data_IF_555290494470
#
_entry.id   IF_555290494470
#
_cell.length_a   1.000
_cell.length_b   1.000
_cell.length_c   1.000
_cell.angle_alpha   90.00
_cell.angle_beta   90.00
_cell.angle_gamma   90.00
#
_symmetry.space_group_name_H-M   'P 1'
#
loop_
_entity.id
_entity.type
_entity.pdbx_description
1 polymer ?
#
# COMPACT_ATOMS: atom_id res chain seq x y z
N UNK A 1 -10.37 26.59 23.55
CA UNK A 1 -10.08 24.86 23.36
C UNK A 1 -9.12 24.61 22.53
N UNK A 2 -7.92 24.44 22.80
CA UNK A 2 -6.64 24.36 22.09
C UNK A 2 -7.07 22.57 21.37
N UNK A 3 -6.55 22.97 19.92
CA UNK A 3 -6.65 22.17 19.20
C UNK A 3 -5.50 21.36 19.12
N UNK A 4 -5.66 19.54 19.44
CA UNK A 4 -4.04 19.17 19.28
C UNK A 4 -4.27 18.49 18.05
N UNK A 5 -3.55 18.47 17.27
CA UNK A 5 -3.52 17.59 15.70
C UNK A 5 -2.27 16.40 16.11
N UNK A 6 -2.31 15.40 16.12
CA UNK A 6 -1.53 14.25 15.71
C UNK A 6 -1.66 13.90 14.49
N UNK A 7 -0.36 13.86 13.81
CA UNK A 7 -0.31 13.67 12.62
C UNK A 7 0.73 12.28 12.67
N UNK A 8 0.68 11.38 11.87
CA UNK A 8 1.49 10.07 11.89
C UNK A 8 1.69 9.87 10.44
N UNK A 9 2.77 10.02 9.86
CA UNK A 9 3.53 9.41 8.63
C UNK A 9 3.84 8.65 8.38
N UNK A 10 3.34 7.76 7.32
CA UNK A 10 4.67 6.27 7.20
C UNK A 10 5.60 6.34 6.76
N UNK A 11 6.46 5.15 7.52
CA UNK A 11 7.85 5.09 6.31
C UNK A 11 8.28 4.15 6.59
N UNK A 12 8.94 3.88 4.64
CA UNK A 12 9.39 2.74 4.35
C UNK A 12 11.20 2.84 5.23
N UNK A 13 11.42 1.97 5.57
CA UNK A 13 13.02 1.39 5.72
C UNK A 13 13.67 -0.02 5.12
N UNK A 14 14.43 0.55 4.66
CA UNK A 14 15.03 -0.83 4.01
C UNK A 14 16.12 -1.72 4.83
N UNK A 15 15.57 -3.25 4.53
CA UNK A 15 16.73 -3.38 5.42
C UNK A 15 17.45 -4.66 4.86
N UNK A 16 18.98 -4.40 4.86
CA UNK A 16 19.61 -5.00 3.84
C UNK A 16 19.81 -6.40 4.53
N UNK A 17 20.49 -7.38 3.34
CA UNK A 17 20.44 -8.68 3.41
C UNK A 17 21.84 -8.80 3.50
N UNK A 18 22.55 -9.29 4.73
CA UNK A 18 24.01 -10.02 4.68
C UNK A 18 23.66 -11.14 3.75
N UNK A 19 23.07 -12.15 3.45
CA UNK A 19 23.35 -13.10 2.14
C UNK A 19 23.07 -12.24 0.91
N UNK A 20 24.74 -13.02 0.39
CA UNK A 20 25.26 -12.60 -1.23
C UNK A 20 25.56 -13.61 -2.10
N UNK A 21 25.55 -14.66 -1.58
CA UNK A 21 25.31 -15.91 -2.13
C UNK A 21 24.66 -17.14 -1.39
N UNK A 22 23.80 -17.82 -2.55
CA UNK A 22 23.56 -19.29 -2.19
C UNK A 22 23.74 -20.32 -2.94
N UNK A 23 24.14 -21.18 -2.42
CA UNK A 23 24.77 -22.89 -3.05
C UNK A 23 24.14 -23.55 -2.03
N UNK A 24 23.80 -24.57 -3.36
CA UNK A 24 23.03 -25.67 -3.54
C UNK A 24 24.04 -26.92 -3.38
N UNK A 25 23.62 -27.86 -3.02
CA UNK A 25 24.45 -28.99 -2.68
C UNK A 25 23.46 -30.61 -3.13
N UNK A 26 23.37 -31.58 -3.76
CA UNK A 26 22.90 -32.82 -3.47
C UNK A 26 24.11 -33.54 -2.87
N UNK A 27 23.78 -34.57 -2.12
CA UNK A 27 24.41 -35.64 -1.76
C UNK A 27 26.32 -34.93 -1.41
N UNK A 28 26.15 -34.01 -0.52
CA UNK A 28 27.35 -33.48 -0.70
C UNK A 28 28.17 -32.39 -1.72
N UNK A 29 27.26 -32.72 -3.01
CA UNK A 29 28.13 -32.52 -4.20
C UNK A 29 27.72 -31.06 -5.06
N UNK A 30 28.60 -30.20 -4.80
CA UNK A 30 27.62 -28.75 -4.88
C UNK A 30 26.99 -28.81 -6.83
N UNK A 31 26.12 -28.77 -6.71
CA UNK A 31 24.92 -28.77 -7.86
C UNK A 31 24.66 -27.46 -8.67
N UNK A 32 24.97 -26.01 -7.89
CA UNK A 32 25.06 -24.76 -8.44
C UNK A 32 25.17 -23.66 -7.29
N UNK A 33 24.57 -22.59 -7.93
CA UNK A 33 24.34 -20.84 -7.13
C UNK A 33 22.63 -20.61 -7.77
N UNK A 34 21.88 -20.22 -6.67
CA UNK A 34 20.84 -19.37 -7.15
C UNK A 34 21.28 -18.29 -7.52
N UNK A 35 20.42 -17.81 -8.37
CA UNK A 35 20.46 -16.32 -8.84
C UNK A 35 19.35 -15.44 -8.19
N UNK A 36 20.01 -13.82 -7.92
CA UNK A 36 19.08 -13.20 -7.56
C UNK A 36 17.68 -12.70 -8.73
N UNK A 37 16.60 -13.04 -8.56
CA UNK A 37 15.60 -12.64 -9.51
C UNK A 37 14.60 -10.88 -9.32
N UNK A 38 14.49 -10.72 -7.76
CA UNK A 38 13.72 -9.67 -7.35
C UNK A 38 14.24 -9.35 -6.07
N UNK A 39 14.32 -8.05 -5.82
CA UNK A 39 14.70 -7.56 -4.43
C UNK A 39 13.27 -6.18 -4.65
N UNK A 40 12.45 -7.16 -3.51
CA UNK A 40 11.21 -6.46 -2.66
C UNK A 40 11.60 -5.42 -2.30
N UNK A 41 12.66 -5.25 -1.72
CA UNK A 41 12.82 -4.24 -1.04
C UNK A 41 12.78 -2.89 -1.33
N UNK A 42 13.59 -3.07 -3.27
CA UNK A 42 13.90 -1.93 -3.94
C UNK A 42 12.23 -1.68 -4.67
N UNK A 43 11.53 -2.80 -4.99
CA UNK A 43 10.41 -2.40 -5.64
C UNK A 43 9.25 -1.42 -4.97
N UNK A 44 9.63 -2.23 -3.60
CA UNK A 44 8.74 -1.77 -2.67
C UNK A 44 8.96 -0.11 -2.37
N UNK A 45 10.38 -0.10 -2.31
CA UNK A 45 10.61 1.78 -2.26
C UNK A 45 10.34 2.52 -3.81
N UNK A 46 10.34 2.03 -4.56
CA UNK A 46 10.10 2.98 -5.62
C UNK A 46 8.44 2.82 -5.59
N UNK A 47 8.18 2.03 -5.78
CA UNK A 47 6.30 2.13 -4.82
C UNK A 47 5.55 2.76 -4.14
N UNK A 48 6.52 2.56 -3.12
CA UNK A 48 5.98 4.15 -1.96
C UNK A 48 6.48 5.25 -1.87
N UNK A 49 7.68 5.58 -2.93
CA UNK A 49 8.18 7.13 -3.42
C UNK A 49 7.09 7.27 -4.53
N UNK A 50 6.33 6.26 -5.18
CA UNK A 50 5.30 6.58 -6.09
C UNK A 50 3.85 7.12 -5.50
N UNK A 51 3.76 6.42 -4.78
CA UNK A 51 2.21 6.93 -3.88
C UNK A 51 2.23 7.75 -2.35
N UNK A 52 3.92 8.41 -2.31
CA UNK A 52 4.00 8.89 -0.81
C UNK A 52 3.24 10.84 -0.98
N UNK A 53 3.14 11.16 -2.26
CA UNK A 53 2.48 12.43 -1.67
C UNK A 53 1.07 12.27 -1.01
N UNK A 54 -0.04 11.45 -2.32
CA UNK A 54 -0.84 10.91 -2.39
C UNK A 54 -1.13 10.49 -0.49
N UNK A 55 -0.42 9.74 0.32
CA UNK A 55 -0.42 8.53 0.64
C UNK A 55 -0.15 9.64 2.50
N UNK A 56 0.64 11.13 2.48
CA UNK A 56 0.66 11.66 3.41
C UNK A 56 -0.40 12.76 3.35
N UNK A 57 -0.43 13.16 2.22
CA UNK A 57 -2.07 13.89 1.62
C UNK A 57 -2.99 13.32 2.60
N UNK A 58 -3.39 12.48 2.54
CA UNK A 58 -4.46 11.69 2.80
C UNK A 58 -4.47 11.48 4.57
N UNK A 59 -3.17 11.24 4.91
CA UNK A 59 -2.85 11.41 6.49
C UNK A 59 -2.78 12.53 7.09
N UNK A 60 -2.70 13.94 6.64
CA UNK A 60 -2.86 14.85 7.27
C UNK A 60 -4.46 15.50 7.01
N UNK A 61 -4.77 14.58 5.76
CA UNK A 61 -6.37 16.02 5.66
C UNK A 61 -6.87 14.70 6.56
N UNK A 62 -6.72 13.29 7.10
CA UNK A 62 -7.33 12.84 7.89
C UNK A 62 -7.34 13.45 9.39
N UNK A 63 -6.55 13.69 9.87
CA UNK A 63 -6.08 14.21 10.97
C UNK A 63 -6.33 15.49 11.22
N UNK A 64 -6.50 16.39 10.33
CA UNK A 64 -7.04 18.14 10.15
C UNK A 64 -8.81 17.64 10.50
N UNK A 65 -9.62 16.74 9.44
CA UNK A 65 -10.60 15.85 9.99
C UNK A 65 -10.77 15.88 11.27
N UNK A 66 -10.31 14.89 11.64
CA UNK A 66 -10.45 14.42 13.00
C UNK A 66 -9.93 15.05 14.16
N UNK A 67 -8.96 16.55 13.82
CA UNK A 67 -9.24 17.26 14.80
C UNK A 67 -10.22 18.21 14.63
N UNK A 68 -11.02 18.84 13.73
CA UNK A 68 -11.76 19.73 13.62
C UNK A 68 -12.98 19.31 14.55
N UNK A 69 -13.15 17.69 13.99
CA UNK A 69 -14.80 17.09 15.13
C UNK A 69 -15.62 17.57 13.94
N UNK A 70 -16.67 15.93 13.97
CA UNK A 70 -17.69 15.85 13.31
C UNK A 70 -18.57 17.13 12.84
N UNK A 71 -19.09 17.57 13.98
CA UNK A 71 -19.72 18.54 14.14
C UNK A 71 -19.96 20.26 13.70
N UNK A 72 -18.38 20.22 13.70
CA UNK A 72 -17.57 21.46 13.26
C UNK A 72 -17.81 21.62 11.84
N UNK A 73 -17.22 20.43 11.48
CA UNK A 73 -16.97 19.83 9.97
C UNK A 73 -18.38 20.41 8.98
N UNK A 74 -19.74 20.07 9.59
CA UNK A 74 -20.70 20.82 8.55
C UNK A 74 -21.13 21.86 9.25
N UNK A 75 -20.84 22.63 9.93
CA UNK A 75 -21.38 24.19 10.16
C UNK A 75 -19.56 24.72 9.35
N UNK A 76 -18.71 24.44 9.30
CA UNK A 76 -17.34 25.18 7.95
C UNK A 76 -18.00 24.81 6.90
N UNK A 77 -18.80 23.78 6.14
CA UNK A 77 -19.22 23.57 4.95
C UNK A 77 -20.03 24.21 4.88
N UNK A 78 -21.04 24.67 5.54
CA UNK A 78 -22.10 25.52 5.52
C UNK A 78 -21.82 27.00 5.83
N UNK A 79 -20.82 27.42 6.57
CA UNK A 79 -20.56 28.24 6.70
C UNK A 79 -19.71 28.89 5.61
N UNK A 80 -19.01 28.41 5.37
CA UNK A 80 -18.01 28.46 3.48
C UNK A 80 -18.32 28.36 2.58
N UNK A 81 -20.19 28.22 2.55
CA UNK A 81 -20.96 28.07 1.34
C UNK A 81 -22.33 29.50 1.57
N UNK A 82 -22.02 29.79 2.73
CA UNK A 82 -22.91 31.30 2.61
C UNK A 82 -22.02 32.82 2.17
N UNK A 83 -22.43 32.82 1.28
CA UNK A 83 -22.31 34.64 0.81
C UNK A 83 -22.35 34.21 -0.60
N UNK A 84 -23.79 34.09 -1.07
CA UNK A 84 -24.42 35.21 -2.10
C UNK A 84 -26.02 33.47 -2.01
N UNK A 85 -26.48 34.31 -1.12
CA UNK A 85 -27.89 34.47 -2.04
C UNK A 85 -29.30 34.80 -1.35
N UNK A 86 -28.37 36.23 -0.67
CA UNK A 86 -30.04 36.80 -0.22
C UNK A 86 -31.08 37.35 -1.52
N UNK A 87 -32.24 36.36 -0.79
CA UNK A 87 -33.30 37.54 -0.60
C UNK A 87 -34.73 36.25 0.22
N UNK A 88 -35.36 36.33 0.75
CA UNK A 88 -36.47 35.79 1.69
C UNK A 88 -37.60 36.60 0.98
N UNK A 89 -38.27 36.14 -0.06
CA UNK A 89 -39.59 36.94 -0.27
C UNK A 89 -40.73 35.87 0.02
N UNK A 90 -41.64 36.34 0.36
CA UNK A 90 -43.08 35.35 0.98
C UNK A 90 -43.57 34.55 -0.02
N UNK A 91 -43.87 33.86 -0.03
CA UNK A 91 -45.63 33.21 -0.14
C UNK A 91 -45.63 31.61 0.07
N UNK A 92 -47.30 31.81 0.52
CA UNK A 92 -47.94 31.16 0.28
C UNK A 92 -48.39 29.55 -0.38
N UNK A 93 -48.54 28.38 0.31
CA UNK A 93 -49.53 27.75 -0.71
C UNK A 93 -49.48 27.01 -2.09
N UNK A 94 -49.18 25.91 -2.25
CA UNK A 94 -49.52 25.29 -3.49
C UNK A 94 -50.38 25.00 -3.90
N UNK A 95 -50.57 25.06 -5.27
CA UNK A 95 -50.80 23.53 -6.02
C UNK A 95 -50.01 23.31 -7.47
N UNK A 96 -49.65 22.11 -7.43
CA UNK A 96 -50.23 21.20 -8.92
C UNK A 96 -50.21 21.63 -10.31
N UNK A 97 -49.24 21.44 -10.84
CA UNK A 97 -49.50 20.35 -11.93
C UNK A 97 -47.62 20.32 -12.87
N UNK A 98 -47.67 19.03 -13.20
CA UNK A 98 -46.98 18.67 -14.62
C UNK A 98 -46.08 19.69 -15.43
N UNK A 99 -44.66 19.21 -15.36
CA UNK A 99 -44.61 19.38 -16.75
C UNK A 99 -42.74 18.47 -16.79
N UNK A 100 -42.61 18.04 -17.93
CA UNK A 100 -41.16 17.34 -18.19
C UNK A 100 -41.01 18.94 -19.07
N UNK A 101 -39.06 19.07 -18.43
CA UNK A 101 -37.94 18.92 -19.23
C UNK A 101 -36.42 18.46 -18.33
N UNK A 102 -35.70 18.27 -19.67
CA UNK A 102 -34.28 18.13 -19.60
C UNK A 102 -33.54 19.20 -18.59
N UNK A 103 -32.57 19.06 -17.49
CA UNK A 103 -31.33 18.84 -18.20
C UNK A 103 -29.87 18.76 -17.35
N UNK A 104 -29.50 17.26 -16.77
CA UNK A 104 -28.38 17.22 -15.82
C UNK A 104 -27.08 18.16 -16.36
N UNK A 105 -27.12 19.12 -15.92
CA UNK A 105 -25.83 20.13 -15.89
C UNK A 105 -25.50 19.54 -14.50
N UNK A 106 -24.28 19.22 -14.51
CA UNK A 106 -23.17 18.53 -13.55
C UNK A 106 -22.53 19.78 -13.96
N UNK A 107 -22.40 20.70 -12.94
CA UNK A 107 -21.80 22.29 -12.72
C UNK A 107 -19.99 21.36 -12.45
N UNK A 108 -19.06 21.59 -12.68
CA UNK A 108 -17.61 21.47 -12.54
C UNK A 108 -17.31 22.74 -12.45
N UNK A 109 -17.19 23.36 -11.47
CA UNK A 109 -16.76 24.33 -10.04
C UNK A 109 -15.51 23.91 -10.27
N UNK A 110 -14.23 24.49 -10.91
CA UNK A 110 -13.09 24.83 -11.05
C UNK A 110 -12.73 26.26 -10.93
N UNK A 111 -13.06 27.01 -9.60
CA UNK A 111 -12.20 28.38 -9.69
C UNK A 111 -12.02 28.99 -8.31
N UNK A 112 -10.90 29.54 -8.37
CA UNK A 112 -9.68 29.61 -7.63
C UNK A 112 -9.93 31.19 -6.69
N UNK A 113 -9.31 30.77 -5.61
CA UNK A 113 -9.23 32.09 -4.20
C UNK A 113 -8.78 31.53 -3.12
N UNK A 114 -7.40 32.24 -2.62
CA UNK A 114 -6.42 31.94 -2.02
C UNK A 114 -5.98 31.64 -0.72
N UNK A 115 -6.38 30.42 -0.18
CA UNK A 115 -6.38 30.33 1.37
C UNK A 115 -7.18 29.06 1.84
N UNK A 116 -8.65 29.38 1.21
CA UNK A 116 -9.82 29.03 1.86
C UNK A 116 -9.96 27.53 0.78
N UNK A 117 -10.16 28.43 -0.30
CA UNK A 117 -10.51 27.20 -1.36
C UNK A 117 -9.70 25.49 -1.52
N UNK A 118 -8.41 25.92 -0.93
CA UNK A 118 -7.39 24.63 -0.57
C UNK A 118 -7.95 23.96 0.53
N UNK A 119 -8.21 24.43 1.69
CA UNK A 119 -8.75 23.54 2.49
C UNK A 119 -9.77 23.19 2.40
N UNK A 120 -11.15 23.60 1.60
CA UNK A 120 -12.30 23.03 1.29
C UNK A 120 -12.69 22.29 0.50
N UNK A 121 -11.41 22.17 -0.66
CA UNK A 121 -11.21 20.89 -1.62
C UNK A 121 -10.94 19.91 -1.44
N UNK A 122 -9.72 19.95 -0.09
CA UNK A 122 -9.34 18.59 0.69
C UNK A 122 -10.52 18.39 1.38
N UNK A 123 -10.87 19.03 2.38
CA UNK A 123 -12.07 18.77 2.71
C UNK A 123 -13.13 17.77 2.49
N UNK A 124 -13.61 18.55 1.22
CA UNK A 124 -14.46 17.32 0.33
C UNK A 124 -13.92 16.42 -0.27
N UNK A 125 -12.85 16.47 -0.62
CA UNK A 125 -12.36 15.30 -1.32
C UNK A 125 -11.86 14.39 -0.27
N UNK A 126 -11.95 14.52 0.62
CA UNK A 126 -11.65 13.99 2.14
C UNK A 126 -13.10 12.98 1.95
N UNK A 127 -14.17 13.58 2.30
CA UNK A 127 -15.60 13.42 3.11
C UNK A 127 -15.77 12.65 1.53
N UNK A 128 -15.78 12.51 0.20
CA UNK A 128 -16.29 11.76 -0.67
C UNK A 128 -15.33 10.24 -0.61
N UNK A 129 -13.89 10.37 -0.45
CA UNK A 129 -12.77 9.22 0.12
C UNK A 129 -13.55 8.54 1.38
N UNK A 130 -13.89 9.61 2.26
CA UNK A 130 -14.23 8.63 3.72
C UNK A 130 -15.72 7.79 3.41
N UNK A 131 -16.64 8.31 2.43
CA UNK A 131 -17.88 7.35 2.04
C UNK A 131 -17.09 6.07 1.19
N UNK A 132 -16.01 6.13 0.34
CA UNK A 132 -15.26 4.77 -0.42
C UNK A 132 -14.58 4.23 0.68
N UNK A 133 -14.17 4.86 1.93
CA UNK A 133 -13.21 4.10 2.63
C UNK A 133 -14.00 3.50 3.45
N UNK A 134 -15.17 3.85 4.15
CA UNK A 134 -16.46 3.08 4.77
C UNK A 134 -16.68 1.85 4.09
N UNK A 135 -16.23 1.57 2.75
CA UNK A 135 -16.28 0.58 2.44
C UNK A 135 -14.40 -0.35 1.64
N UNK A 136 -13.51 0.25 2.18
CA UNK A 136 -12.66 -0.02 2.11
C UNK A 136 -11.76 -0.13 3.42
N UNK A 137 -12.25 -1.07 4.61
CA UNK A 137 -11.66 -1.02 5.23
C UNK A 137 -10.16 -1.68 5.68
N UNK A 138 -9.41 -1.56 6.80
CA UNK A 138 -7.83 -1.42 7.10
C UNK A 138 -7.35 -2.94 5.91
N UNK A 139 -7.28 -2.88 5.19
CA UNK A 139 -6.03 -4.10 4.09
C UNK A 139 -4.85 -3.52 4.57
N UNK A 140 -4.43 -3.13 6.03
CA UNK A 140 -2.79 -3.34 5.87
C UNK A 140 -2.61 -4.70 6.56
N UNK A 141 -2.91 -5.91 5.97
CA UNK A 141 -2.11 -7.11 5.50
C UNK A 141 -0.62 -6.77 5.11
N UNK A 142 0.54 -6.26 6.09
CA UNK A 142 1.77 -6.62 6.07
C UNK A 142 1.88 -7.95 5.69
N UNK A 143 2.10 -9.06 4.37
CA UNK A 143 2.61 -10.11 4.35
C UNK A 143 4.11 -9.69 4.58
N UNK A 144 5.27 -10.00 5.48
CA UNK A 144 6.19 -10.09 5.12
C UNK A 144 6.64 -10.42 3.90
N UNK A 145 7.22 -9.34 3.02
CA UNK A 145 8.01 -10.08 2.10
C UNK A 145 8.93 -10.09 1.68
N UNK A 146 9.51 -11.67 1.62
CA UNK A 146 11.31 -11.77 1.75
C UNK A 146 12.14 -10.25 0.96
N UNK A 147 13.15 -9.76 1.65
CA UNK A 147 13.85 -8.74 0.70
C UNK A 147 14.26 -8.96 -0.35
N UNK A 148 14.12 -10.10 -1.00
CA UNK A 148 15.53 -10.45 -1.74
C UNK A 148 14.97 -12.00 -2.08
N UNK A 149 14.74 -12.25 -3.35
CA UNK A 149 14.03 -13.74 -4.27
C UNK A 149 15.49 -14.28 -5.29
N UNK A 150 15.20 -15.94 -4.70
CA UNK A 150 16.54 -16.64 -5.20
C UNK A 150 15.91 -17.44 -5.54
N UNK A 151 16.68 -17.59 -7.05
CA UNK A 151 15.94 -19.01 -8.10
C UNK A 151 17.15 -19.35 -8.55
N UNK A 152 17.08 -20.89 -9.15
CA UNK A 152 17.92 -21.72 -9.73
C UNK A 152 17.14 -23.30 -10.20
N UNK A 153 17.18 -23.44 -10.96
CA UNK A 153 17.02 -25.30 -11.43
C UNK A 153 18.39 -25.46 -11.24
N UNK A 154 18.27 -26.88 -11.78
CA UNK A 154 18.80 -28.06 -11.32
C UNK A 154 18.55 -29.13 -12.07
N UNK A 155 19.39 -29.96 -12.87
CA UNK A 155 19.18 -31.17 -13.65
C UNK A 155 19.68 -32.15 -12.86
N UNK A 156 18.80 -33.19 -12.11
CA UNK A 156 19.15 -34.29 -11.17
C UNK A 156 18.41 -35.42 -11.67
N UNK A 157 18.77 -36.80 -12.06
CA UNK A 157 18.37 -37.75 -11.95
C UNK A 157 17.37 -38.13 -11.11
N UNK A 158 15.75 -38.97 -11.45
CA UNK A 158 14.77 -39.50 -10.32
C UNK A 158 15.68 -40.51 -9.44
N UNK A 159 15.47 -39.80 -8.20
CA UNK A 159 15.97 -40.71 -7.10
C UNK A 159 16.12 -39.74 -5.52
N UNK A 160 16.37 -40.39 -4.43
CA UNK A 160 17.05 -39.65 -3.30
C UNK A 160 17.94 -38.94 -3.15
N UNK A 161 17.78 -37.57 -2.51
CA UNK A 161 19.10 -37.16 -2.07
C UNK A 161 18.84 -36.28 -0.90
N UNK A 162 20.12 -35.88 -0.31
CA UNK A 162 20.01 -34.99 0.73
C UNK A 162 20.68 -33.93 0.44
N UNK A 163 19.44 -32.95 0.26
CA UNK A 163 20.08 -31.87 -0.27
C UNK A 163 20.53 -30.55 1.00
N UNK A 164 21.23 -29.21 0.69
CA UNK A 164 21.78 -28.97 1.57
C UNK A 164 21.98 -27.46 1.07
N UNK A 165 21.14 -26.30 1.47
CA UNK A 165 20.98 -24.99 1.11
C UNK A 165 21.93 -23.71 1.85
N UNK A 166 23.31 -23.71 1.27
CA UNK A 166 24.06 -22.73 2.10
C UNK A 166 23.98 -21.44 1.87
N UNK A 167 23.65 -20.56 3.06
CA UNK A 167 23.34 -18.85 2.80
C UNK A 167 24.82 -18.10 3.33
N UNK A 168 25.28 -17.90 2.19
CA UNK A 168 26.79 -16.81 2.30
C UNK A 168 26.86 -15.62 2.62
N UNK A 169 27.67 -15.06 3.20
CA UNK A 169 27.93 -13.43 3.22
C UNK A 169 28.74 -12.84 1.95
N UNK A 170 28.94 -11.82 2.04
CA UNK A 170 29.79 -11.33 0.95
C UNK A 170 31.16 -11.53 1.39
N UNK A 171 31.87 -12.52 2.55
CA UNK A 171 33.44 -13.31 2.54
C UNK A 171 33.25 -14.41 2.43
N UNK A 172 31.96 -14.43 1.80
CA UNK A 172 31.67 -16.40 1.94
C UNK A 172 31.62 -17.28 2.75
N UNK A 173 31.75 -16.55 3.68
CA UNK A 173 30.90 -17.23 4.86
C UNK A 173 29.73 -18.16 4.96
N UNK A 174 29.52 -18.97 5.85
CA UNK A 174 28.16 -19.76 5.84
C UNK A 174 27.55 -18.83 6.84
N UNK A 175 26.49 -18.33 6.69
CA UNK A 175 25.61 -17.72 7.84
C UNK A 175 24.50 -18.08 8.42
N UNK A 176 24.27 -19.28 7.53
CA UNK A 176 23.12 -20.30 7.65
C UNK A 176 22.84 -21.32 6.81
N UNK A 177 22.45 -22.53 6.88
CA UNK A 177 22.30 -23.40 6.51
C UNK A 177 20.73 -24.22 6.80
N UNK A 178 20.26 -24.58 5.28
CA UNK A 178 18.97 -25.41 5.25
C UNK A 178 19.00 -26.89 4.97
N UNK A 179 18.96 -28.16 5.57
CA UNK A 179 19.20 -29.63 5.01
C UNK A 179 17.66 -30.10 5.05
N UNK A 180 17.90 -30.68 3.90
CA UNK A 180 16.29 -31.51 3.24
C UNK A 180 16.90 -33.05 3.13
N UNK A 181 16.88 -33.73 4.00
CA UNK A 181 16.96 -34.95 4.17
C UNK A 181 16.51 -35.91 3.19
N UNK A 182 16.77 -36.59 2.34
CA UNK A 182 15.73 -37.83 1.54
C UNK A 182 14.55 -37.11 0.73
N UNK A 183 15.19 -36.43 0.36
CA UNK A 183 14.39 -35.68 -0.97
C UNK A 183 14.37 -36.25 -2.18
N UNK A 184 12.95 -36.28 -2.55
CA UNK A 184 12.89 -37.30 -3.41
C UNK A 184 12.11 -36.33 -5.12
N UNK A 185 13.76 -36.79 -5.99
CA UNK A 185 13.25 -36.08 -6.93
C UNK A 185 12.73 -36.96 -8.46
N UNK A 186 11.38 -36.64 -8.37
CA UNK A 186 10.61 -37.47 -9.54
C UNK A 186 11.12 -36.97 -10.90
N UNK A 187 10.91 -38.57 -12.15
CA UNK A 187 10.54 -38.02 -13.36
C UNK A 187 9.47 -37.03 -14.08
N UNK A 188 8.57 -37.34 -13.49
CA UNK A 188 7.41 -36.09 -14.00
C UNK A 188 7.01 -35.43 -12.46
N UNK A 189 7.44 -34.69 -11.71
CA UNK A 189 7.22 -33.91 -10.24
C UNK A 189 7.57 -32.73 -10.53
N UNK A 190 7.08 -31.81 -10.03
CA UNK A 190 7.25 -30.40 -10.16
C UNK A 190 8.71 -30.12 -9.12
N UNK A 191 9.07 -31.09 -8.33
CA UNK A 191 10.57 -31.02 -7.77
C UNK A 191 11.02 -29.78 -7.60
N UNK A 192 10.14 -29.01 -6.76
CA UNK A 192 10.32 -27.95 -6.37
C UNK A 192 11.03 -28.00 -4.83
N UNK A 193 11.83 -26.57 -3.87
CA UNK A 193 12.35 -26.56 -3.03
C UNK A 193 12.16 -25.32 -2.54
N UNK A 194 11.85 -24.84 -1.17
CA UNK A 194 11.84 -23.66 -1.05
C UNK A 194 12.45 -24.05 0.37
N UNK A 195 13.44 -22.51 0.59
CA UNK A 195 13.89 -22.45 1.55
C UNK A 195 14.19 -21.20 2.23
N UNK A 196 14.25 -20.64 3.25
CA UNK A 196 13.61 -19.33 3.81
C UNK A 196 14.92 -19.00 4.46
N UNK A 197 16.23 -18.14 4.77
CA UNK A 197 16.64 -17.33 4.96
C UNK A 197 16.70 -16.20 5.80
N UNK A 198 16.10 -16.09 6.76
CA UNK A 198 15.53 -15.16 8.06
C UNK A 198 16.92 -14.88 8.82
N UNK A 199 17.34 -13.77 8.47
CA UNK A 199 18.56 -12.91 9.24
C UNK A 199 17.83 -12.17 10.58
#
# INVERSE_FOLDING_TARGET
QDFYFKFSLPRIVARPSSVHTIRVYANNEMIGKLNLIEDITAVAQETFKAKQSLIYFRAIARALAKGVGTHKIKSMIDATGESNDDKSEKRDKKPRDNDRNRNRNYKSDASDDNGGSFVKWILKALVDVASDISESADLRCSQFLPGRIYVGDFELKPGFYDLNIEFLDASGTVIKQVSIPQYKVLQNGLNLVEAVGIE
#
